data_IF_289352380169
#
_entry.id   IF_289352380169
#
_cell.length_a   1.000
_cell.length_b   1.000
_cell.length_c   1.000
_cell.angle_alpha   90.00
_cell.angle_beta   90.00
_cell.angle_gamma   90.00
#
_symmetry.space_group_name_H-M   'P 1'
#
loop_
_entity.id
_entity.type
_entity.pdbx_description
1 polymer ?
#
# COMPACT_ATOMS: atom_id res chain seq x y z
N UNK A 1 2.23 -20.98 -4.18
CA UNK A 1 2.11 -19.23 -3.76
C UNK A 1 2.11 -19.46 -2.27
N UNK A 2 3.21 -19.02 -0.84
CA UNK A 2 2.82 -19.71 0.50
C UNK A 2 2.50 -18.25 0.86
N UNK A 3 1.93 -18.53 2.09
CA UNK A 3 1.87 -17.00 2.79
C UNK A 3 3.22 -16.17 2.68
N UNK A 4 4.32 -17.14 3.01
CA UNK A 4 5.42 -15.74 2.91
C UNK A 4 5.73 -15.30 1.80
N UNK A 5 5.72 -16.04 0.18
CA UNK A 5 5.63 -15.69 -0.73
C UNK A 5 4.75 -14.45 -0.90
N UNK A 6 3.48 -14.73 -0.51
CA UNK A 6 2.58 -13.26 -0.91
C UNK A 6 2.68 -12.27 0.03
N UNK A 7 3.80 -12.70 1.37
CA UNK A 7 4.06 -11.07 2.28
C UNK A 7 4.86 -10.88 1.21
N UNK A 8 5.71 -11.65 0.78
CA UNK A 8 7.24 -10.28 0.16
C UNK A 8 6.65 -9.92 -1.06
N UNK A 9 6.01 -10.66 -1.59
CA UNK A 9 5.22 -9.95 -2.89
C UNK A 9 4.57 -8.52 -2.48
N UNK A 10 4.42 -8.48 -1.47
CA UNK A 10 3.43 -7.12 -0.66
C UNK A 10 4.15 -6.07 -0.33
N UNK A 11 5.56 -6.63 0.11
CA UNK A 11 6.81 -5.92 0.52
C UNK A 11 7.25 -5.17 -0.87
N UNK A 12 7.52 -6.25 -1.94
CA UNK A 12 8.15 -5.51 -3.43
C UNK A 12 7.16 -4.54 -3.67
N UNK A 13 5.95 -4.90 -4.03
CA UNK A 13 5.03 -4.48 -4.45
C UNK A 13 4.66 -2.66 -4.16
N UNK A 14 4.88 -2.23 -2.61
CA UNK A 14 4.88 -1.58 -1.98
C UNK A 14 6.55 -0.60 -2.15
N UNK A 15 7.23 -1.26 -2.41
CA UNK A 15 8.71 -0.76 -3.28
C UNK A 15 8.42 -0.27 -5.18
N UNK A 16 7.79 -0.62 -4.96
CA UNK A 16 7.59 -0.33 -6.43
C UNK A 16 6.13 0.91 -6.93
N UNK A 17 5.58 0.84 -5.88
CA UNK A 17 4.78 2.19 -5.40
C UNK A 17 5.47 3.17 -5.25
N UNK A 18 6.36 3.22 -4.31
CA UNK A 18 7.31 4.14 -4.05
C UNK A 18 8.07 5.27 -4.72
N UNK A 19 8.55 4.30 -5.88
CA UNK A 19 9.24 4.40 -6.99
C UNK A 19 8.80 5.23 -7.86
N UNK A 20 7.43 4.85 -8.06
CA UNK A 20 6.37 5.31 -9.35
C UNK A 20 6.06 6.66 -8.51
N UNK A 21 5.79 6.60 -7.65
CA UNK A 21 5.50 7.72 -7.13
C UNK A 21 6.17 9.10 -7.26
N UNK A 22 7.50 8.45 -6.83
CA UNK A 22 8.89 9.28 -6.40
C UNK A 22 9.06 10.05 -8.02
N UNK A 23 8.45 8.95 -8.99
CA UNK A 23 8.77 9.40 -10.74
C UNK A 23 8.08 10.46 -10.96
N UNK A 24 6.69 11.15 -10.22
CA UNK A 24 6.02 12.24 -10.54
C UNK A 24 6.78 13.31 -10.15
N UNK A 25 5.75 14.46 -11.09
CA UNK A 25 6.31 16.01 -10.72
C UNK A 25 6.28 16.21 -8.94
N UNK A 26 7.10 16.66 -7.97
CA UNK A 26 6.84 17.17 -6.87
C UNK A 26 5.84 17.78 -6.57
N UNK A 27 5.22 16.89 -4.81
CA UNK A 27 3.61 17.17 -5.08
C UNK A 27 3.95 17.36 -3.43
N UNK A 28 3.70 18.09 -2.49
CA UNK A 28 3.23 17.62 -0.85
C UNK A 28 2.42 15.87 -0.63
N UNK A 29 1.05 16.29 -1.65
CA UNK A 29 0.28 15.04 -1.29
C UNK A 29 1.10 13.70 -2.11
N UNK A 30 1.90 13.83 -2.65
CA UNK A 30 2.93 12.51 -3.00
C UNK A 30 3.78 12.34 -1.99
N UNK A 31 4.84 13.44 -1.70
CA UNK A 31 5.53 13.21 -0.51
C UNK A 31 5.05 12.12 0.75
N UNK A 32 3.70 12.61 1.16
CA UNK A 32 2.67 12.16 2.19
C UNK A 32 2.76 10.64 1.77
N UNK A 33 1.71 10.54 0.61
CA UNK A 33 1.74 8.91 0.27
C UNK A 33 3.13 8.26 -0.05
N UNK A 34 4.09 8.43 -0.45
CA UNK A 34 5.76 8.04 0.21
C UNK A 34 5.89 7.89 1.16
N UNK A 35 5.62 8.53 2.37
CA UNK A 35 5.92 8.49 3.78
C UNK A 35 5.14 7.35 4.50
N UNK A 36 3.84 7.64 4.16
CA UNK A 36 3.08 6.49 4.14
C UNK A 36 3.02 5.15 3.90
N UNK A 37 3.46 4.92 2.57
CA UNK A 37 3.80 3.26 1.74
C UNK A 37 4.89 2.83 2.32
N UNK A 38 6.13 3.64 2.54
CA UNK A 38 7.05 3.60 3.18
C UNK A 38 7.34 2.67 4.78
N UNK A 39 6.29 2.97 5.45
CA UNK A 39 6.02 3.38 6.66
C UNK A 39 4.89 2.12 6.56
N UNK A 40 4.51 1.64 5.41
CA UNK A 40 3.62 0.49 4.93
C UNK A 40 4.53 -0.92 4.96
N UNK A 41 5.65 -0.75 4.49
CA UNK A 41 6.47 -1.91 4.11
C UNK A 41 6.68 -1.95 5.24
N UNK A 42 7.74 -0.86 5.82
CA UNK A 42 7.80 -1.30 7.21
C UNK A 42 7.18 -1.97 8.12
N UNK A 43 5.70 -1.93 8.14
CA UNK A 43 4.76 -2.67 8.67
C UNK A 43 4.75 -4.06 8.63
N UNK A 44 4.89 -4.39 7.19
CA UNK A 44 4.66 -5.81 6.62
C UNK A 44 5.96 -6.48 7.13
N UNK A 45 7.25 -6.05 6.77
CA UNK A 45 8.52 -6.84 6.96
C UNK A 45 8.52 -6.89 8.16
N UNK A 46 7.83 -6.01 9.72
CA UNK A 46 7.84 -6.43 11.19
C UNK A 46 6.40 -7.48 11.16
N UNK A 47 5.77 -8.00 10.18
CA UNK A 47 4.51 -8.50 10.86
C UNK A 47 3.56 -7.37 11.53
N UNK A 48 3.19 -6.49 11.09
CA UNK A 48 2.76 -5.54 12.53
C UNK A 48 1.30 -5.51 11.97
N UNK A 49 0.58 -6.62 12.38
CA UNK A 49 -1.05 -6.07 11.84
C UNK A 49 -1.59 -4.98 12.15
N UNK A 50 -1.74 -4.49 12.88
CA UNK A 50 -2.55 -3.29 13.35
C UNK A 50 -1.67 -2.00 11.95
N UNK A 51 -0.72 -2.02 12.43
CA UNK A 51 -0.40 -1.20 11.68
C UNK A 51 -0.39 -1.44 9.81
N UNK A 52 -0.19 -2.44 9.34
CA UNK A 52 -0.48 -2.70 8.18
C UNK A 52 -1.95 -2.40 7.64
N UNK A 53 -2.97 -2.58 8.73
CA UNK A 53 -4.45 -2.10 8.75
C UNK A 53 -4.51 -0.59 8.66
N UNK A 54 -3.57 -0.24 9.45
CA UNK A 54 -3.78 1.69 9.65
C UNK A 54 -3.03 2.24 8.32
N UNK A 55 -2.06 1.99 8.21
CA UNK A 55 -1.60 2.48 6.48
C UNK A 55 -1.88 1.94 5.19
N UNK A 56 -2.45 0.65 5.35
CA UNK A 56 -2.73 0.62 3.81
C UNK A 56 -4.20 1.31 3.59
N UNK A 57 -5.03 1.46 4.54
CA UNK A 57 -5.95 2.68 4.85
C UNK A 57 -5.93 3.92 4.32
N UNK A 58 -4.53 4.52 4.78
CA UNK A 58 -3.77 5.84 4.50
C UNK A 58 -3.96 5.83 3.33
N UNK A 59 -2.94 4.61 2.81
CA UNK A 59 -2.08 4.56 1.06
C UNK A 59 -3.57 4.53 0.25
N UNK A 60 -4.64 3.67 0.54
CA UNK A 60 -5.84 3.91 -0.41
C UNK A 60 -6.62 4.70 -0.56
N UNK A 61 -6.82 5.73 0.16
CA UNK A 61 -7.25 7.26 0.93
C UNK A 61 -6.88 7.98 0.14
N UNK A 62 -5.81 8.17 0.31
CA UNK A 62 -4.35 9.26 -0.41
C UNK A 62 -4.80 8.78 -1.77
N UNK A 63 -4.45 7.36 -2.37
CA UNK A 63 -4.58 6.86 -3.58
C UNK A 63 -6.02 7.72 -4.78
N UNK A 64 -7.12 7.28 -3.44
CA UNK A 64 -8.31 7.67 -4.22
C UNK A 64 -8.60 9.13 -4.19
N UNK A 65 -8.45 9.95 -2.87
CA UNK A 65 -8.46 11.52 -3.08
C UNK A 65 -7.38 12.27 -3.43
N UNK A 66 -6.38 12.12 -4.64
CA UNK A 66 -4.78 12.41 -4.74
C UNK A 66 -5.80 14.04 -5.44
N UNK A 67 -4.70 15.21 -5.20
CA UNK A 67 -5.52 16.09 -5.30
C UNK A 67 -4.87 16.23 -6.86
N UNK A 68 -3.80 15.24 -7.00
CA UNK A 68 -3.18 14.94 -8.35
C UNK A 68 -2.92 14.32 -8.97
N UNK A 69 -3.87 14.08 -10.62
CA UNK A 69 -3.60 12.67 -11.52
C UNK A 69 -2.70 12.00 -11.30
N UNK A 70 -2.82 10.72 -10.40
CA UNK A 70 -1.90 9.26 -10.76
C UNK A 70 -2.24 8.54 -11.54
N UNK A 71 -1.05 8.00 -12.12
CA UNK A 71 -0.63 7.08 -13.31
C UNK A 71 -1.66 5.64 -12.99
N UNK A 72 -2.12 5.02 -13.87
CA UNK A 72 -3.16 3.59 -13.66
C UNK A 72 -2.07 2.80 -12.66
N UNK A 73 -0.50 2.60 -13.48
CA UNK A 73 0.19 1.77 -12.98
C UNK A 73 0.59 1.94 -11.27
N UNK A 74 0.10 3.31 -10.61
CA UNK A 74 0.08 3.46 -9.29
C UNK A 74 -1.24 2.79 -8.75
N UNK A 75 -2.48 3.10 -9.26
CA UNK A 75 -3.82 2.49 -9.09
C UNK A 75 -3.64 0.74 -9.06
N UNK A 76 -2.69 0.31 -9.98
CA UNK A 76 -2.66 -1.09 -10.08
C UNK A 76 -1.17 -1.41 -9.16
N UNK A 77 -0.73 -0.81 -8.61
CA UNK A 77 0.14 -1.26 -7.56
C UNK A 77 -0.41 -1.20 -6.14
N UNK A 78 -1.32 -0.04 -5.47
CA UNK A 78 -2.49 -0.09 -4.56
C UNK A 78 -3.29 -1.61 -4.57
N UNK A 79 -3.51 -1.70 -5.93
CA UNK A 79 -4.55 -2.80 -5.74
C UNK A 79 -3.83 -4.47 -5.61
N UNK A 80 -2.60 -4.57 -6.15
CA UNK A 80 -1.86 -5.41 -6.19
C UNK A 80 -1.44 -5.89 -4.85
N UNK A 81 -0.80 -4.43 -4.06
CA UNK A 81 -0.61 -5.08 -2.40
C UNK A 81 -1.63 -5.45 -1.70
N UNK A 82 -3.18 -4.75 -1.99
CA UNK A 82 -4.27 -5.68 -1.09
C UNK A 82 -4.41 -6.57 -1.25
N UNK A 83 -4.22 -7.33 -2.98
CA UNK A 83 -4.25 -8.77 -3.02
C UNK A 83 -3.38 -9.04 -2.31
N UNK A 84 -2.15 -9.02 -2.34
CA UNK A 84 -1.36 -9.99 -1.94
C UNK A 84 -1.09 -10.19 -0.25
N UNK A 85 -1.51 -8.83 0.33
CA UNK A 85 -1.91 -8.74 1.75
C UNK A 85 -3.05 -9.74 2.11
N UNK A 86 -3.99 -9.82 1.29
CA UNK A 86 -5.23 -10.78 1.63
C UNK A 86 -4.53 -12.64 0.87
N UNK A 87 -4.37 -12.00 0.02
CA UNK A 87 -3.20 -13.80 0.25
C UNK A 87 -2.15 -14.28 0.85
N UNK A 88 -2.03 -13.80 1.92
CA UNK A 88 -1.10 -13.91 2.73
C UNK A 88 -1.66 -13.94 4.35
N UNK A 89 -3.15 -13.67 4.14
CA UNK A 89 -3.54 -13.91 5.42
C UNK A 89 -4.28 -12.38 6.37
N UNK A 90 -4.27 -11.05 5.38
CA UNK A 90 -4.23 -9.98 5.93
C UNK A 90 -5.43 -9.53 5.77
N UNK A 91 -6.51 -9.54 6.26
CA UNK A 91 -7.84 -8.77 5.90
C UNK A 91 -8.07 -6.95 6.06
N UNK A 92 -7.66 -6.41 5.55
CA UNK A 92 -7.05 -5.17 5.53
C UNK A 92 -8.61 -3.92 5.52
N UNK A 93 -9.53 -4.93 5.24
CA UNK A 93 -10.89 -4.11 4.42
C UNK A 93 -11.23 -4.99 6.26
N UNK A 94 -11.95 -4.05 7.17
CA UNK A 94 -12.68 -3.91 7.92
C UNK A 94 -14.21 -4.35 7.94
N UNK A 95 -14.43 -5.69 8.52
CA UNK A 95 -16.04 -6.14 8.56
C UNK A 95 -16.59 -5.41 9.01
N UNK A 96 -16.97 -4.30 7.92
CA UNK A 96 -18.65 -3.99 8.67
C UNK A 96 -19.09 -5.19 9.46
N UNK A 97 -19.62 -4.86 10.79
CA UNK A 97 -19.97 -5.94 11.66
C UNK A 97 -21.75 -5.68 10.89
N UNK A 98 -22.53 -6.49 10.53
CA UNK A 98 -23.49 -6.66 10.40
C UNK A 98 -24.42 -5.77 10.71
#
# INVERSE_FOLDING_TARGET
MTSTDSRQAAEHRVQDLVELVRGLPPHPHLRTLVEEAESLGRAIAAFHLEGIRFRMYNVDRMATHSPVPLTIEIAAAVADIHRYLEAAGFHTRSHQAP
#
